data_IF_431806489355
#
_entry.id   IF_431806489355
#
_cell.length_a   1.000
_cell.length_b   1.000
_cell.length_c   1.000
_cell.angle_alpha   90.00
_cell.angle_beta   90.00
_cell.angle_gamma   90.00
#
_symmetry.space_group_name_H-M   'P 1'
#
loop_
_entity.id
_entity.type
_entity.pdbx_description
1 polymer ?
#
# COMPACT_ATOMS: atom_id res chain seq x y z
N UNK A 1 -14.87 -16.29 -6.73
CA UNK A 1 -14.00 -15.45 -6.04
C UNK A 1 -13.35 -15.85 -4.63
N UNK A 2 -12.34 -16.83 -5.07
CA UNK A 2 -11.72 -17.70 -3.68
C UNK A 2 -10.56 -17.86 -4.22
N UNK A 3 -10.06 -17.63 -5.25
CA UNK A 3 -8.44 -18.22 -5.91
C UNK A 3 -7.09 -17.26 -5.46
N UNK A 4 -7.74 -15.72 -5.91
CA UNK A 4 -6.85 -15.24 -5.64
C UNK A 4 -6.25 -14.10 -3.80
N UNK A 5 -6.96 -14.58 -3.33
CA UNK A 5 -7.28 -14.20 -1.81
C UNK A 5 -6.51 -15.48 -0.76
N UNK A 6 -6.65 -16.78 -1.51
CA UNK A 6 -6.25 -18.08 -1.09
C UNK A 6 -4.91 -18.22 -1.74
N UNK A 7 -4.68 -17.45 -2.68
CA UNK A 7 -3.15 -17.73 -3.57
C UNK A 7 -2.15 -16.60 -3.09
N UNK A 8 -2.36 -15.54 -2.39
CA UNK A 8 -1.84 -14.48 -1.23
C UNK A 8 -1.59 -15.30 0.01
N UNK A 9 -2.33 -15.60 0.56
CA UNK A 9 -2.57 -16.35 1.81
C UNK A 9 -1.33 -17.40 1.88
N UNK A 10 -1.45 -18.69 0.92
CA UNK A 10 -0.59 -19.54 0.50
C UNK A 10 0.65 -19.15 0.74
N UNK A 11 0.97 -18.10 -0.29
CA UNK A 11 2.60 -17.63 -0.33
C UNK A 11 3.05 -16.88 1.15
N UNK A 12 2.16 -16.19 1.54
CA UNK A 12 2.59 -16.01 3.42
C UNK A 12 2.69 -16.74 3.51
N UNK A 13 2.05 -18.23 3.51
CA UNK A 13 2.31 -19.35 4.88
C UNK A 13 3.42 -20.35 4.52
N UNK A 14 3.68 -20.30 2.87
CA UNK A 14 4.90 -20.90 2.34
C UNK A 14 5.97 -19.85 3.15
N UNK A 15 6.21 -18.69 3.00
CA UNK A 15 6.90 -18.07 3.55
C UNK A 15 7.39 -18.00 4.91
N UNK A 16 6.30 -17.94 5.65
CA UNK A 16 6.02 -17.90 7.25
C UNK A 16 7.12 -19.52 7.69
N UNK A 17 6.48 -20.23 7.06
CA UNK A 17 7.25 -21.87 7.12
C UNK A 17 8.32 -21.92 6.68
N UNK A 18 8.97 -21.37 6.04
CA UNK A 18 9.95 -21.18 5.35
C UNK A 18 10.85 -20.71 5.92
N UNK A 19 10.47 -19.29 6.34
CA UNK A 19 11.44 -19.21 7.79
C UNK A 19 11.43 -19.58 9.44
N UNK A 20 10.38 -20.65 9.42
CA UNK A 20 10.75 -21.32 10.65
C UNK A 20 11.27 -22.53 10.31
N UNK A 21 11.26 -22.87 9.30
CA UNK A 21 12.58 -24.48 8.55
C UNK A 21 13.67 -23.99 8.88
N UNK A 22 14.17 -22.91 8.65
CA UNK A 22 15.30 -22.07 8.91
C UNK A 22 15.67 -22.53 10.44
N UNK A 23 14.93 -21.36 11.24
CA UNK A 23 14.67 -21.52 12.60
C UNK A 23 15.56 -22.67 13.01
N UNK A 24 14.71 -23.84 12.95
CA UNK A 24 14.63 -25.27 13.09
C UNK A 24 15.89 -25.75 12.99
N UNK A 25 16.58 -25.81 11.42
CA UNK A 25 17.75 -25.87 10.77
C UNK A 25 18.80 -25.76 11.37
N UNK A 26 18.78 -24.26 11.92
CA UNK A 26 19.89 -24.53 12.39
C UNK A 26 19.90 -24.12 14.01
N UNK A 27 19.14 -24.78 14.22
CA UNK A 27 19.39 -25.34 15.90
C UNK A 27 19.22 -23.68 16.52
N UNK A 28 18.49 -22.66 16.21
CA UNK A 28 18.91 -20.92 16.66
C UNK A 28 17.80 -20.72 17.61
N UNK A 29 17.04 -22.00 17.78
CA UNK A 29 16.13 -22.15 19.35
C UNK A 29 14.92 -20.71 19.40
N UNK A 30 14.91 -19.66 18.17
CA UNK A 30 14.26 -18.38 18.13
C UNK A 30 12.41 -18.65 18.68
N UNK A 31 12.05 -17.56 19.63
CA UNK A 31 10.96 -17.82 19.57
C UNK A 31 10.25 -16.99 18.77
N UNK A 32 9.16 -17.11 18.10
CA UNK A 32 8.08 -16.43 17.57
C UNK A 32 8.54 -14.78 17.52
N UNK A 33 8.30 -14.29 18.71
CA UNK A 33 8.48 -13.27 18.81
C UNK A 33 9.78 -12.81 18.40
N UNK A 34 11.06 -13.43 19.03
CA UNK A 34 12.41 -12.52 18.85
C UNK A 34 12.38 -12.97 16.98
N UNK A 35 12.04 -14.02 16.46
CA UNK A 35 11.62 -14.25 14.58
C UNK A 35 11.43 -12.67 14.54
N UNK A 36 10.16 -12.80 14.44
CA UNK A 36 9.45 -11.54 14.30
C UNK A 36 9.79 -10.23 14.31
N UNK A 37 10.62 -10.11 15.46
CA UNK A 37 11.48 -8.62 15.49
C UNK A 37 12.55 -8.70 14.70
N UNK A 38 13.66 -9.83 14.60
CA UNK A 38 14.50 -9.98 13.48
C UNK A 38 14.27 -9.76 12.09
N UNK A 39 13.17 -10.27 11.23
CA UNK A 39 12.83 -10.62 10.18
C UNK A 39 11.75 -9.30 9.82
N UNK A 40 11.09 -8.69 10.98
CA UNK A 40 10.61 -7.34 10.29
C UNK A 40 11.05 -6.20 10.19
N UNK A 41 12.41 -6.69 11.42
CA UNK A 41 13.29 -5.25 11.27
C UNK A 41 14.15 -5.51 10.01
N UNK A 42 14.66 -6.18 9.82
CA UNK A 42 15.06 -6.67 8.49
C UNK A 42 14.80 -6.06 7.18
N UNK A 43 13.36 -6.28 7.36
CA UNK A 43 12.54 -6.46 5.40
C UNK A 43 11.87 -4.92 6.05
N UNK A 44 11.72 -4.16 6.66
CA UNK A 44 12.16 -3.03 7.59
C UNK A 44 13.51 -2.02 6.52
N UNK A 45 14.12 -2.43 7.17
CA UNK A 45 15.50 -1.75 6.83
C UNK A 45 15.97 -1.72 5.00
N UNK A 46 15.31 -3.17 4.75
CA UNK A 46 15.55 -3.10 3.12
C UNK A 46 14.84 -2.00 2.39
N UNK A 47 13.06 -1.93 2.85
CA UNK A 47 12.19 -1.40 2.17
C UNK A 47 12.75 0.46 2.40
N UNK A 48 13.01 0.64 3.67
CA UNK A 48 14.16 1.93 3.45
C UNK A 48 15.16 2.25 2.04
N UNK A 49 15.70 0.96 1.97
CA UNK A 49 16.67 1.26 0.60
C UNK A 49 16.07 1.03 -0.66
N UNK A 50 14.95 0.68 -0.71
CA UNK A 50 14.18 0.77 -1.87
C UNK A 50 13.79 1.67 -2.46
N UNK A 51 12.42 2.20 -0.89
CA UNK A 51 11.87 3.18 -1.28
C UNK A 51 12.28 4.60 -1.38
N UNK A 52 13.80 5.04 -0.35
CA UNK A 52 14.18 6.15 -0.16
C UNK A 52 14.81 6.77 -1.52
N UNK A 53 15.36 5.93 -2.67
CA UNK A 53 15.76 6.46 -3.81
C UNK A 53 14.66 6.32 -4.71
N UNK A 54 13.81 5.76 -4.68
CA UNK A 54 12.37 5.99 -5.23
C UNK A 54 11.96 7.31 -5.30
N UNK A 55 11.47 7.80 -3.73
CA UNK A 55 10.45 8.99 -3.55
C UNK A 55 11.51 9.53 -3.81
N UNK A 56 12.92 9.96 -3.65
CA UNK A 56 14.03 10.64 -4.18
C UNK A 56 13.90 11.58 -5.53
N UNK A 57 14.10 9.94 -6.25
CA UNK A 57 13.63 10.15 -7.87
C UNK A 57 12.21 10.79 -7.98
N UNK A 58 11.43 10.37 -7.46
CA UNK A 58 10.13 10.98 -7.73
C UNK A 58 9.94 12.47 -7.36
N UNK A 59 10.49 13.09 -6.29
CA UNK A 59 10.66 14.18 -5.84
C UNK A 59 11.61 15.41 -6.62
N UNK A 60 12.55 14.57 -6.94
CA UNK A 60 13.38 15.72 -8.06
C UNK A 60 12.84 15.60 -9.44
N UNK A 61 11.97 15.13 -9.65
CA UNK A 61 11.52 15.07 -10.92
C UNK A 61 9.97 15.85 -10.91
N UNK A 62 9.76 16.66 -9.73
CA UNK A 62 8.65 17.30 -9.74
C UNK A 62 7.18 16.43 -9.72
N UNK A 63 7.61 14.85 -9.23
CA UNK A 63 6.10 13.81 -9.16
C UNK A 63 5.91 13.85 -7.63
N UNK A 64 5.85 15.03 -6.95
CA UNK A 64 5.52 15.01 -5.64
C UNK A 64 4.31 14.47 -5.29
N UNK A 65 3.44 15.17 -6.26
CA UNK A 65 1.82 14.11 -6.38
C UNK A 65 1.62 13.11 -6.14
N UNK A 66 2.14 12.73 -6.83
CA UNK A 66 2.36 10.96 -6.64
C UNK A 66 3.09 10.32 -5.39
N UNK A 67 4.37 10.90 -5.02
CA UNK A 67 4.84 10.58 -3.66
C UNK A 67 3.56 10.24 -2.45
N UNK A 68 2.70 11.68 -2.28
CA UNK A 68 1.35 11.78 -1.50
C UNK A 68 0.40 10.45 -2.26
N UNK A 69 0.36 10.64 -3.19
CA UNK A 69 -1.14 9.41 -3.59
C UNK A 69 -0.37 7.88 -3.37
N UNK A 70 0.83 7.68 -3.19
CA UNK A 70 1.28 6.55 -2.83
C UNK A 70 1.14 6.44 -1.51
N UNK A 71 1.50 6.68 -0.85
CA UNK A 71 1.14 7.35 0.26
C UNK A 71 -0.22 7.15 0.19
N UNK A 72 -1.09 7.80 1.05
CA UNK A 72 -2.76 8.13 1.04
C UNK A 72 -2.88 6.54 0.18
N UNK A 73 -2.84 6.02 -1.28
CA UNK A 73 -2.93 4.78 -0.80
C UNK A 73 -2.87 3.68 -0.40
N UNK A 74 -1.71 3.55 0.13
CA UNK A 74 -1.40 2.82 1.18
C UNK A 74 -2.12 2.87 2.45
N UNK A 75 -2.38 3.60 2.79
CA UNK A 75 -3.17 4.11 3.91
C UNK A 75 -4.50 3.69 3.93
N UNK A 76 -4.92 4.30 3.13
CA UNK A 76 -6.17 3.43 2.60
C UNK A 76 -6.35 1.90 2.57
N UNK A 77 -5.73 1.01 2.28
CA UNK A 77 -5.54 -0.33 2.49
C UNK A 77 -5.60 -0.39 3.90
N UNK A 78 -4.32 0.35 4.58
CA UNK A 78 -4.48 -0.23 5.69
C UNK A 78 -5.43 0.41 6.73
N UNK A 79 -5.93 0.91 6.55
CA UNK A 79 -7.63 1.58 7.46
C UNK A 79 -8.73 1.01 6.79
N UNK A 80 -8.61 0.42 5.54
CA UNK A 80 -9.74 -0.29 5.27
C UNK A 80 -9.85 -1.62 6.07
N UNK A 81 -8.79 -2.72 5.90
CA UNK A 81 -8.77 -3.59 6.44
C UNK A 81 -8.77 -3.73 7.82
N UNK A 82 -8.28 -2.82 8.83
CA UNK A 82 -8.12 -2.37 10.25
C UNK A 82 -9.83 -1.92 10.37
N UNK A 83 -10.56 -1.87 9.97
CA UNK A 83 -12.03 -1.41 10.03
C UNK A 83 -12.49 -2.89 9.61
N UNK A 84 -11.93 -3.59 8.93
CA UNK A 84 -13.10 -4.82 8.67
C UNK A 84 -12.42 -5.77 9.45
N UNK A 85 -11.07 -5.80 10.12
CA UNK A 85 -11.24 -6.66 11.54
C UNK A 85 -11.44 -6.29 12.91
N UNK A 86 -11.83 -4.86 13.18
CA UNK A 86 -12.69 -4.24 13.99
C UNK A 86 -13.80 -4.53 13.89
N UNK A 87 -14.71 -4.78 12.73
CA UNK A 87 -15.99 -5.28 12.43
C UNK A 87 -16.69 -6.60 13.03
N UNK A 88 -15.01 -7.37 12.61
CA UNK A 88 -14.96 -8.85 12.88
C UNK A 88 -15.05 -9.09 14.08
N UNK A 89 -14.29 -8.41 14.97
CA UNK A 89 -13.79 -8.80 16.53
C UNK A 89 -14.95 -8.28 16.93
N UNK A 90 -15.55 -6.94 16.92
CA UNK A 90 -16.56 -6.41 17.73
C UNK A 90 -17.91 -7.07 17.50
N UNK A 91 -18.31 -7.75 16.49
CA UNK A 91 -19.34 -8.34 15.93
C UNK A 91 -20.67 -7.34 15.29
N UNK A 92 -19.69 -5.73 15.25
CA UNK A 92 -20.80 -5.36 14.63
C UNK A 92 -21.26 -5.48 13.30
N UNK A 93 -20.27 -6.05 12.22
CA UNK A 93 -20.73 -6.67 11.14
C UNK A 93 -20.56 -7.93 10.94
N UNK A 94 -20.30 -8.52 9.45
CA UNK A 94 -19.47 -9.50 8.79
C UNK A 94 -18.26 -8.82 7.96
N UNK A 95 -16.70 -9.65 8.45
CA UNK A 95 -15.96 -9.54 7.53
C UNK A 95 -15.28 -9.59 6.36
N UNK A 96 -16.30 -8.30 4.89
CA UNK A 96 -15.97 -8.88 3.80
C UNK A 96 -14.73 -7.90 3.10
N UNK A 97 -14.31 -9.33 2.70
CA UNK A 97 -13.45 -8.48 1.38
C UNK A 97 -13.66 -7.81 0.41
N UNK A 98 -14.83 -7.78 -0.05
CA UNK A 98 -15.50 -6.66 -1.04
C UNK A 98 -15.17 -5.58 -0.39
N UNK A 99 -15.71 -4.90 0.71
CA UNK A 99 -15.69 -3.86 1.54
C UNK A 99 -14.35 -3.20 0.74
N UNK A 100 -13.76 -3.84 1.40
CA UNK A 100 -11.53 -3.03 1.34
C UNK A 100 -11.88 -2.92 -0.16
N UNK A 101 -12.02 -4.13 -0.96
CA UNK A 101 -12.07 -3.76 -2.87
C UNK A 101 -12.53 -2.39 -3.00
N UNK A 102 -14.03 -2.39 -2.43
CA UNK A 102 -14.90 -1.14 -2.76
C UNK A 102 -14.31 0.33 -2.52
N UNK A 103 -13.88 -0.08 -1.14
CA UNK A 103 -13.40 0.90 -0.26
C UNK A 103 -11.85 1.77 -1.24
N UNK A 104 -11.04 0.79 -1.74
CA UNK A 104 -10.38 1.24 -2.58
C UNK A 104 -10.86 1.84 -3.75
N UNK A 105 -11.48 1.44 -4.84
CA UNK A 105 -12.37 1.74 -6.20
C UNK A 105 -12.89 2.71 -5.72
N UNK A 106 -13.61 3.50 -4.21
CA UNK A 106 -13.86 4.83 -4.08
C UNK A 106 -12.88 5.60 -4.00
N UNK A 107 -11.67 5.47 -3.52
CA UNK A 107 -10.41 6.49 -3.78
C UNK A 107 -9.84 6.15 -4.84
N UNK A 108 -9.92 5.36 -5.85
CA UNK A 108 -9.39 5.65 -7.39
C UNK A 108 -10.26 6.44 -8.21
N UNK A 109 -11.57 6.07 -7.94
CA UNK A 109 -12.82 7.15 -8.20
C UNK A 109 -12.93 8.32 -8.18
N UNK A 110 -12.62 8.70 -7.10
CA UNK A 110 -12.45 10.38 -6.49
C UNK A 110 -10.98 11.04 -7.16
N UNK A 111 -10.25 10.04 -7.29
CA UNK A 111 -8.60 10.41 -7.48
C UNK A 111 -8.61 10.90 -8.39
N UNK A 112 -9.60 10.05 -9.67
CA UNK A 112 -9.45 10.24 -11.03
C UNK A 112 -10.33 11.87 -11.23
N UNK A 113 -11.31 11.84 -10.97
CA UNK A 113 -12.38 12.82 -10.42
C UNK A 113 -11.48 14.10 -10.39
N UNK A 114 -10.61 14.01 -9.37
CA UNK A 114 -9.52 15.36 -9.12
C UNK A 114 -8.82 15.60 -10.33
N UNK A 115 -8.28 14.67 -10.57
CA UNK A 115 -7.02 14.39 -11.74
C UNK A 115 -7.52 15.28 -13.08
N UNK A 116 -8.73 15.08 -13.08
CA UNK A 116 -9.49 15.64 -14.35
C UNK A 116 -9.69 16.83 -14.22
N UNK A 117 -10.59 17.17 -13.22
CA UNK A 117 -10.26 18.85 -12.82
C UNK A 117 -8.91 19.54 -12.79
N UNK A 118 -8.14 19.04 -12.19
CA UNK A 118 -6.56 19.60 -12.06
C UNK A 118 -6.40 19.81 -13.40
N UNK A 119 -6.37 18.51 -14.45
CA UNK A 119 -5.82 18.83 -15.72
C UNK A 119 -6.55 19.80 -16.40
N UNK A 120 -7.82 20.11 -16.15
CA UNK A 120 -8.47 21.21 -16.93
C UNK A 120 -8.22 22.50 -16.53
N UNK A 121 -8.02 22.21 -15.24
CA UNK A 121 -7.69 23.59 -14.68
C UNK A 121 -6.37 24.17 -15.55
N UNK A 122 -5.39 23.06 -15.51
CA UNK A 122 -3.84 23.49 -16.33
C UNK A 122 -3.81 24.10 -17.31
N UNK A 123 -4.89 23.04 -18.10
CA UNK A 123 -4.45 23.16 -19.49
C UNK A 123 -5.61 24.84 -20.06
N UNK A 124 -6.52 25.24 -19.35
CA UNK A 124 -7.02 26.48 -18.89
C UNK A 124 -5.71 27.69 -19.25
N UNK A 125 -5.54 27.34 -18.07
CA UNK A 125 -4.16 28.15 -17.61
C UNK A 125 -2.85 28.55 -18.44
N UNK A 126 -2.90 27.27 -19.39
CA UNK A 126 -1.61 27.41 -20.70
C UNK A 126 -2.65 27.79 -21.36
N UNK A 127 -3.58 28.09 -21.86
CA UNK A 127 -4.11 28.19 -22.85
C UNK A 127 -4.19 30.10 -23.04
N UNK A 128 -4.75 30.64 -22.19
CA UNK A 128 -4.69 32.01 -21.45
C UNK A 128 -2.89 32.43 -21.65
N UNK A 129 -1.97 31.67 -20.80
CA UNK A 129 -1.22 32.32 -21.08
C UNK A 129 -0.52 32.42 -22.24
N UNK A 130 -0.71 31.11 -23.47
CA UNK A 130 -0.26 31.46 -25.17
C UNK A 130 -1.11 32.86 -25.54
N UNK A 131 -2.02 32.88 -24.97
CA UNK A 131 -3.10 34.17 -26.12
C UNK A 131 -2.69 35.55 -25.82
N UNK A 132 -2.05 35.44 -24.04
CA UNK A 132 -1.15 36.76 -23.48
C UNK A 132 -0.51 36.91 -24.17
N UNK A 133 0.66 36.49 -24.52
CA UNK A 133 2.23 36.09 -24.88
C UNK A 133 2.59 36.34 -26.12
N UNK A 134 1.32 36.26 -27.26
CA UNK A 134 0.91 36.45 -29.07
C UNK A 134 0.67 38.22 -28.42
#
# INVERSE_FOLDING_TARGET
>A
MNTFLYGILDIITEAHTYILSLNDAYEANLTDKQLHFIVIGIIGMAMIFIVHPLFTLLAKTNHVLAISWIYVFTLIILITFAIEIGQKITHSGVMDFEDIVFGVWGFLLMFLIFALIRGIIIGIIHLIRDIIRK
#
